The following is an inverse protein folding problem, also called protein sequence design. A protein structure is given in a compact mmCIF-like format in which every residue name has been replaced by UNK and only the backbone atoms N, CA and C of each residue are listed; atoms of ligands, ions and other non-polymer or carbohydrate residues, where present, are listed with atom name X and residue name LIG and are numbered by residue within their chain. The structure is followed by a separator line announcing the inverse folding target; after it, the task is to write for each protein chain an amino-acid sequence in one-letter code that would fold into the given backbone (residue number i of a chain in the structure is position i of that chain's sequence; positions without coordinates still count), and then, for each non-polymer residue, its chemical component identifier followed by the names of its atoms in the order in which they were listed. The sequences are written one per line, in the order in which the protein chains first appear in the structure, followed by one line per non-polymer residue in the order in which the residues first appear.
data_IF_239917538542
#
_entry.id   IF_239917538542
#
_cell.length_a   1.000
_cell.length_b   1.000
_cell.length_c   1.000
_cell.angle_alpha   90.00
_cell.angle_beta   90.00
_cell.angle_gamma   90.00
#
_symmetry.space_group_name_H-M   'P 1'
#
loop_
_entity.id
_entity.type
_entity.pdbx_description
1 polymer ?
#
# COMPACT_ATOMS: atom_id res chain seq x y z
N UNK A 1 -9.22 -4.89 -8.68
CA UNK A 1 -8.74 -3.55 -8.96
C UNK A 1 -9.60 -2.87 -8.59
N UNK A 2 -9.24 -1.60 -7.94
CA UNK A 2 -9.94 -0.13 -7.28
C UNK A 2 -10.83 0.21 -7.80
N UNK A 3 -11.88 0.84 -8.24
CA UNK A 3 -12.85 1.72 -8.51
C UNK A 3 -13.76 2.59 -8.06
N UNK A 4 -14.86 3.12 -8.94
CA UNK A 4 -15.72 3.75 -7.95
C UNK A 4 -15.19 4.70 -7.08
N UNK A 5 -15.82 5.18 -5.71
CA UNK A 5 -14.83 6.06 -4.82
C UNK A 5 -13.52 6.28 -4.32
N UNK A 6 -13.73 4.74 -4.36
CA UNK A 6 -12.03 4.61 -3.96
C UNK A 6 -10.98 5.35 -5.22
N UNK A 7 -11.60 5.76 -6.34
CA UNK A 7 -10.17 6.13 -6.83
C UNK A 7 -10.33 7.53 -6.68
N UNK A 8 -10.84 8.61 -5.50
CA UNK A 8 -10.62 9.61 -5.49
C UNK A 8 -9.55 10.05 -4.50
N UNK A 9 -8.74 8.68 -4.01
CA UNK A 9 -7.15 8.92 -3.79
C UNK A 9 -6.44 9.07 -4.62
N UNK A 10 -6.98 8.82 -6.09
CA UNK A 10 -5.80 8.63 -6.97
C UNK A 10 -4.91 9.90 -7.17
N UNK A 11 -3.97 10.07 -7.63
CA UNK A 11 -3.62 11.70 -8.23
C UNK A 11 -2.93 11.50 -9.45
N UNK A 12 -3.05 12.76 -10.21
CA UNK A 12 -2.58 12.39 -11.42
C UNK A 12 -1.30 12.97 -12.11
N UNK A 13 -0.68 12.21 -13.15
CA UNK A 13 0.61 12.68 -13.53
C UNK A 13 0.99 13.85 -14.22
N UNK A 14 1.31 15.41 -13.63
CA UNK A 14 1.16 16.34 -14.28
C UNK A 14 2.70 16.73 -15.93
N UNK A 15 3.25 15.47 -15.96
CA UNK A 15 4.45 15.38 -16.67
C UNK A 15 4.92 13.70 -17.30
N UNK A 16 5.38 13.49 -18.37
CA UNK A 16 6.00 12.15 -17.73
C UNK A 16 6.91 11.81 -17.07
N UNK A 17 7.31 10.81 -16.34
CA UNK A 17 7.94 10.35 -15.16
C UNK A 17 8.38 8.96 -15.54
N UNK A 18 9.43 8.83 -14.50
CA UNK A 18 9.79 7.64 -14.22
C UNK A 18 9.95 6.84 -12.62
N UNK A 19 9.17 6.05 -12.25
CA UNK A 19 9.32 5.71 -10.95
C UNK A 19 10.15 4.81 -10.67
N UNK A 20 10.99 5.74 -9.70
CA UNK A 20 12.09 4.83 -9.40
C UNK A 20 12.16 4.12 -7.72
N UNK A 21 11.71 4.50 -6.87
CA UNK A 21 11.23 3.86 -5.34
C UNK A 21 9.93 3.95 -4.81
N UNK A 22 9.33 3.48 -4.12
CA UNK A 22 8.59 3.40 -3.16
C UNK A 22 8.47 3.10 -2.00
N UNK A 23 7.93 4.22 -1.13
CA UNK A 23 8.46 4.06 0.58
C UNK A 23 7.13 3.95 1.38
N UNK A 24 6.77 2.37 2.26
CA UNK A 24 5.47 2.85 2.55
C UNK A 24 5.38 2.69 4.03
N UNK A 25 4.49 3.18 5.18
CA UNK A 25 4.61 3.07 6.70
C UNK A 25 3.51 2.79 6.50
N UNK A 26 3.32 2.01 8.08
CA UNK A 26 1.74 1.92 8.17
C UNK A 26 2.31 1.85 10.14
N UNK A 27 1.17 2.31 10.79
CA UNK A 27 1.54 2.83 12.11
C UNK A 27 -0.15 2.14 13.04
N UNK A 28 -0.54 1.13 14.01
CA UNK A 28 -1.50 1.06 14.40
C UNK A 28 -1.86 2.35 15.25
N UNK A 29 -3.33 2.47 15.56
CA UNK A 29 -3.83 3.35 16.32
C UNK A 29 -4.55 3.35 17.37
N UNK A 30 -4.90 1.33 17.35
CA UNK A 30 -5.61 0.81 18.48
C UNK A 30 -4.79 -0.58 18.70
N UNK A 31 -4.77 -0.76 20.32
CA UNK A 31 -3.95 -1.89 21.05
C UNK A 31 -4.61 -2.71 20.38
N UNK A 32 -4.17 -4.31 20.16
CA UNK A 32 -4.75 -5.17 19.81
C UNK A 32 -4.28 -6.57 19.95
N UNK A 33 -4.96 -7.68 19.92
CA UNK A 33 -4.43 -8.94 20.82
C UNK A 33 -4.27 -9.89 19.34
N UNK A 34 -3.23 -10.16 18.58
CA UNK A 34 -2.96 -11.23 17.89
C UNK A 34 -2.16 -12.82 18.24
N UNK A 35 -2.60 -12.86 19.70
CA UNK A 35 -2.32 -14.39 19.80
C UNK A 35 -2.57 -15.27 19.47
N UNK A 36 -1.46 -16.03 18.44
CA UNK A 36 -2.24 -17.54 17.43
C UNK A 36 -2.23 -16.63 16.40
N UNK A 37 -2.42 -15.53 15.90
CA UNK A 37 -2.61 -14.75 14.72
C UNK A 37 -0.99 -14.05 14.42
N UNK A 38 -1.53 -13.69 13.01
CA UNK A 38 -0.28 -13.19 11.94
C UNK A 38 -1.06 -12.02 11.15
N UNK A 39 -0.93 -10.84 10.81
CA UNK A 39 -1.04 -9.92 10.17
C UNK A 39 0.33 -9.32 9.12
N UNK A 40 -0.23 -9.54 7.98
CA UNK A 40 0.51 -9.10 7.01
C UNK A 40 0.29 -7.99 5.62
N UNK A 41 0.47 -6.85 5.83
CA UNK A 41 0.46 -5.67 4.92
C UNK A 41 1.23 -5.60 4.15
N UNK A 42 0.38 -5.47 3.09
CA UNK A 42 1.23 -5.25 1.57
C UNK A 42 0.96 -3.51 1.19
N UNK A 43 1.82 -3.50 0.20
CA UNK A 43 0.86 -2.20 -0.34
C UNK A 43 1.70 -2.27 -1.94
N UNK A 44 0.91 -1.61 -2.81
CA UNK A 44 0.57 -1.84 -4.05
C UNK A 44 0.66 -0.35 -4.93
N UNK A 45 0.99 -0.30 -5.82
CA UNK A 45 0.91 0.23 -6.98
C UNK A 45 0.02 0.33 -7.95
N UNK A 46 -1.39 1.28 -8.22
CA UNK A 46 -2.18 0.82 -9.27
C UNK A 46 -2.05 2.23 -10.28
N UNK A 47 -2.30 2.02 -11.25
CA UNK A 47 -2.62 2.81 -12.48
C UNK A 47 -4.02 3.08 -13.23
N UNK A 48 -4.05 4.16 -13.90
CA UNK A 48 -5.21 3.74 -14.74
C UNK A 48 -4.64 4.54 -16.04
N UNK A 49 -4.41 4.36 -17.42
CA UNK A 49 -3.54 4.95 -18.69
C UNK A 49 -4.57 5.70 -19.53
N UNK A 50 -6.17 5.00 -19.23
CA UNK A 50 -7.26 5.70 -19.95
C UNK A 50 -8.30 6.52 -19.32
N UNK A 51 -8.93 7.70 -19.19
CA UNK A 51 -9.93 8.57 -18.31
C UNK A 51 -11.14 8.06 -18.28
N UNK A 52 -10.77 6.85 -17.28
CA UNK A 52 -11.64 6.24 -16.56
C UNK A 52 -11.36 6.14 -14.63
N UNK A 53 -12.08 5.16 -14.71
CA UNK A 53 -12.20 5.37 -12.88
C UNK A 53 -11.95 3.36 -12.29
N UNK A 54 -10.87 3.43 -13.16
CA UNK A 54 -10.59 1.77 -13.28
C UNK A 54 -9.49 1.54 -13.26
N UNK A 55 -8.51 0.54 -12.30
CA UNK A 55 -7.40 1.06 -11.23
C UNK A 55 -6.66 -0.50 -12.01
N UNK A 56 -5.74 -0.91 -12.49
CA UNK A 56 -5.20 -2.32 -12.34
C UNK A 56 -3.87 -1.90 -11.58
N UNK A 57 -3.19 -3.13 -11.76
CA UNK A 57 -1.64 -3.30 -10.66
C UNK A 57 -0.74 -2.82 -11.76
N UNK A 58 0.43 -1.98 -10.91
CA UNK A 58 1.60 -1.75 -11.93
C UNK A 58 2.65 -3.57 -11.20
N UNK A 59 2.82 -3.69 -12.57
CA UNK A 59 3.38 -4.93 -12.08
C UNK A 59 5.03 -4.48 -11.61
N UNK A 60 5.82 -4.92 -10.45
CA UNK A 60 6.77 -4.97 -10.13
C UNK A 60 6.64 -4.16 -8.75
N UNK A 61 5.33 -3.69 -8.41
CA UNK A 61 5.56 -2.46 -7.54
C UNK A 61 5.21 -3.03 -5.93
N UNK A 62 4.55 -4.31 -6.01
CA UNK A 62 4.25 -5.10 -4.44
C UNK A 62 4.80 -4.64 -3.59
N UNK A 63 4.66 -4.24 -2.36
CA UNK A 63 5.56 -4.00 -1.27
C UNK A 63 4.99 -4.77 0.00
N UNK A 64 5.54 -5.91 0.52
CA UNK A 64 5.14 -6.68 1.66
C UNK A 64 5.93 -6.24 3.20
N UNK A 65 5.38 -5.44 3.77
CA UNK A 65 5.61 -4.12 5.29
C UNK A 65 6.26 -5.46 5.82
N UNK A 66 7.16 -5.03 6.65
CA UNK A 66 8.05 -5.74 7.60
C UNK A 66 8.11 -4.51 9.26
N UNK A 67 8.08 -5.25 9.90
CA UNK A 67 7.38 -6.64 10.48
C UNK A 67 6.08 -6.61 10.35
N UNK A 68 5.65 -8.11 10.11
CA UNK A 68 4.61 -8.58 10.21
C UNK A 68 3.66 -8.43 11.78
N UNK A 69 2.51 -8.64 11.95
CA UNK A 69 1.96 -8.21 13.27
C UNK A 69 1.66 -8.71 13.67
N UNK A 70 1.84 -9.27 15.09
CA UNK A 70 1.66 -10.59 15.63
C UNK A 70 1.45 -10.06 16.81
N UNK A 71 1.27 -11.40 18.07
CA UNK A 71 1.37 -11.46 19.26
C UNK A 71 0.59 -9.97 19.81
N UNK A 72 0.81 -9.70 21.37
CA UNK A 72 0.26 -8.27 21.80
C UNK A 72 0.46 -6.77 21.04
N UNK A 73 0.31 -6.14 20.29
CA UNK A 73 0.26 -4.29 19.89
C UNK A 73 -0.13 -3.78 21.06
N UNK A 74 0.99 -2.93 21.21
CA UNK A 74 0.46 -1.25 21.49
C UNK A 74 0.17 -0.39 20.20
N UNK A 75 -0.28 0.32 20.89
CA UNK A 75 -1.00 1.68 19.58
C UNK A 75 0.33 2.41 19.16
N UNK A 76 0.75 2.38 17.88
CA UNK A 76 1.72 3.06 17.37
C UNK A 76 2.89 1.57 17.04
N UNK A 77 2.49 0.47 17.02
CA UNK A 77 3.12 -0.64 15.79
C UNK A 77 3.32 -0.61 14.81
N UNK A 78 4.69 -0.52 14.29
CA UNK A 78 4.85 0.09 12.90
C UNK A 78 5.19 -1.58 11.99
N UNK A 79 4.91 -1.41 10.83
CA UNK A 79 5.46 -1.84 9.81
C UNK A 79 5.73 -1.17 8.90
N UNK A 80 6.81 -1.23 7.72
CA UNK A 80 7.05 -0.55 6.90
C UNK A 80 7.80 -1.10 5.94
N UNK A 81 8.19 -0.78 4.47
CA UNK A 81 9.01 -1.23 3.55
C UNK A 81 9.50 -0.15 2.43
N UNK A 82 10.45 -0.50 1.68
CA UNK A 82 10.56 0.17 0.78
C UNK A 82 10.83 -0.54 -0.52
N UNK A 83 10.88 -0.09 -1.48
CA UNK A 83 11.51 -0.63 -2.96
C UNK A 83 12.46 0.43 -3.84
N UNK A 84 13.57 0.07 -4.37
CA UNK A 84 14.39 0.72 -4.63
C UNK A 84 14.75 0.02 -5.85
N UNK A 85 15.28 0.76 -6.99
CA UNK A 85 15.64 0.46 -8.29
C UNK A 85 15.10 0.06 -9.46
N UNK A 86 13.84 0.88 -9.13
CA UNK A 86 12.69 0.52 -10.05
C UNK A 86 13.11 1.49 -11.15
N UNK A 87 12.70 1.07 -12.80
CA UNK A 87 12.67 1.76 -13.21
C UNK A 87 11.01 1.63 -14.43
N UNK A 88 10.18 2.21 -13.88
CA UNK A 88 8.94 2.32 -14.70
C UNK A 88 8.67 3.68 -15.19
N UNK A 89 8.38 3.71 -16.46
CA UNK A 89 7.71 4.85 -17.47
C UNK A 89 6.29 5.15 -16.77
N UNK A 90 5.73 6.23 -16.73
CA UNK A 90 3.99 6.86 -16.49
C UNK A 90 4.14 8.04 -17.14
N UNK A 91 3.25 7.55 -18.18
CA UNK A 91 3.10 8.82 -19.05
C UNK A 91 2.59 10.21 -18.35
N UNK A 92 2.12 11.18 -18.72
CA UNK A 92 1.67 12.32 -18.65
C UNK A 92 -0.22 11.98 -18.43
N UNK A 93 -1.09 12.14 -17.16
CA UNK A 93 -2.37 12.25 -17.47
C UNK A 93 -2.80 11.02 -16.59
N UNK A 94 -1.84 10.07 -16.44
CA UNK A 94 -2.24 8.81 -16.02
C UNK A 94 -2.11 9.18 -14.47
N UNK A 95 -3.19 7.92 -14.18
CA UNK A 95 -3.45 8.83 -12.62
C UNK A 95 -2.99 7.12 -11.62
N UNK A 96 -2.48 7.64 -10.54
CA UNK A 96 -2.01 6.70 -9.70
C UNK A 96 -2.61 6.38 -8.22
N UNK A 97 -2.65 5.20 -7.93
CA UNK A 97 -2.87 5.42 -6.67
C UNK A 97 -2.45 4.39 -5.50
N UNK A 98 -1.76 3.97 -4.59
CA UNK A 98 -1.05 3.14 -3.80
C UNK A 98 -2.47 2.36 -2.88
N UNK A 99 -2.37 1.03 -2.73
CA UNK A 99 -3.53 -0.30 -1.99
C UNK A 99 -2.77 -0.64 -0.89
N UNK A 100 -3.39 -0.53 0.01
CA UNK A 100 -2.89 -0.73 0.95
C UNK A 100 -4.05 -2.11 1.39
N UNK A 101 -3.12 -3.46 2.02
CA UNK A 101 -4.26 -4.68 1.99
C UNK A 101 -3.17 -5.29 2.90
N UNK A 102 -4.19 -5.71 3.74
CA UNK A 102 -4.09 -6.76 5.45
C UNK A 102 -4.36 -8.54 4.76
N UNK A 103 -3.87 -9.14 5.50
CA UNK A 103 -4.19 -10.57 5.59
C UNK A 103 -3.64 -11.01 6.20
N UNK A 104 -4.99 -12.00 7.09
CA UNK A 104 -4.88 -12.28 8.46
C UNK A 104 -4.60 -14.14 8.25
N UNK A 105 -3.35 -15.06 8.99
CA UNK A 105 -2.87 -16.29 8.76
C UNK A 105 -3.09 -16.36 10.75
N UNK A 106 -3.27 -17.65 10.96
CA UNK A 106 -3.07 -18.08 12.29
C UNK A 106 -4.66 -18.80 12.78
N UNK A 107 -4.88 -19.03 14.17
CA UNK A 107 -6.07 -19.13 15.39
C UNK A 107 -7.05 -18.48 14.93
N UNK A 108 -7.15 -17.20 14.66
CA UNK A 108 -8.10 -16.46 14.48
C UNK A 108 -8.16 -15.40 13.09
N UNK A 109 -9.09 -15.81 12.50
CA UNK A 109 -9.09 -14.92 11.24
C UNK A 109 -9.87 -13.84 10.72
N UNK A 110 -10.39 -13.74 12.08
CA UNK A 110 -11.37 -12.43 12.31
C UNK A 110 -10.91 -11.11 13.11
N UNK A 111 -9.66 -11.01 12.65
CA UNK A 111 -9.07 -9.59 13.67
C UNK A 111 -9.06 -7.78 12.45
N UNK A 112 -9.41 -7.08 13.03
CA UNK A 112 -9.35 -6.02 12.74
C UNK A 112 -8.14 -5.07 13.01
N UNK A 113 -7.35 -4.48 12.15
CA UNK A 113 -6.20 -3.55 12.25
C UNK A 113 -6.59 -2.36 11.68
N UNK A 114 -6.38 -1.19 12.53
CA UNK A 114 -6.59 0.19 12.51
C UNK A 114 -5.52 0.66 12.20
N UNK A 115 -5.70 2.25 12.01
CA UNK A 115 -4.05 2.39 11.55
C UNK A 115 -3.81 3.69 11.10
N UNK A 116 -2.96 4.30 10.81
CA UNK A 116 -2.16 5.62 10.03
C UNK A 116 -1.16 4.95 9.08
N UNK A 117 -1.46 4.98 7.59
CA UNK A 117 -0.95 4.91 6.49
C UNK A 117 -0.43 6.24 5.79
N UNK A 118 1.04 6.37 5.22
CA UNK A 118 1.63 6.71 4.57
C UNK A 118 2.46 6.53 3.41
N UNK A 119 2.72 6.90 2.16
CA UNK A 119 3.83 6.33 1.68
C UNK A 119 4.33 7.56 0.48
N UNK A 120 5.39 7.19 -0.20
CA UNK A 120 6.05 8.42 -1.06
C UNK A 120 6.66 7.19 -1.90
N UNK A 121 6.23 8.18 -3.43
CA UNK A 121 6.87 7.93 -4.52
C UNK A 121 7.67 8.35 -5.32
N UNK A 122 9.22 7.99 -5.45
CA UNK A 122 10.29 8.70 -6.42
C UNK A 122 9.60 9.05 -7.82
N UNK A 123 9.69 9.73 -8.52
CA UNK A 123 9.60 9.96 -9.73
C UNK A 123 10.39 11.28 -10.37
N UNK A 124 10.90 10.55 -11.29
CA UNK A 124 12.38 11.41 -12.16
C UNK A 124 11.59 12.15 -13.08
#
# INVERSE_FOLDING_TARGET
NPSGTLTNFAFTMPRDGTITAIDVFFSTTAALSLVGSTITITAQLYQSTVPNNTMTAIPGTLITLTPSLTGILSIGSISKGILTGLSIPVPAQTRLMLVLTATATGLSLVNTVAGYASAGVSID
#
